data_IF_749267962648
#
_entry.id   IF_749267962648
#
_cell.length_a   1.000
_cell.length_b   1.000
_cell.length_c   1.000
_cell.angle_alpha   90.00
_cell.angle_beta   90.00
_cell.angle_gamma   90.00
#
_symmetry.space_group_name_H-M   'P 1'
#
loop_
_entity.id
_entity.type
_entity.pdbx_description
1 polymer ?
#
# COMPACT_ATOMS: atom_id res chain seq x y z
N UNK A 1 28.66 16.96 63.31
CA UNK A 1 28.51 18.09 63.07
C UNK A 1 28.08 18.34 61.30
N UNK A 2 27.28 18.60 61.52
CA UNK A 2 26.62 19.19 59.83
C UNK A 2 25.62 20.13 60.02
N UNK A 3 26.27 21.21 59.37
CA UNK A 3 25.05 22.32 59.12
C UNK A 3 24.09 22.83 58.15
N UNK A 4 23.01 22.59 58.40
CA UNK A 4 21.91 22.47 58.03
C UNK A 4 21.61 23.29 57.00
N UNK A 5 21.20 23.24 55.77
CA UNK A 5 21.12 24.26 54.77
C UNK A 5 19.40 24.71 54.68
N UNK A 6 18.58 26.07 54.91
CA UNK A 6 17.67 26.32 55.35
C UNK A 6 16.45 26.18 53.79
N UNK A 7 15.77 25.69 53.47
CA UNK A 7 15.28 26.13 52.68
C UNK A 7 13.75 26.92 52.32
N UNK A 8 14.44 28.07 51.76
CA UNK A 8 14.23 29.64 51.55
C UNK A 8 12.88 29.49 50.28
N UNK A 9 11.28 28.09 51.26
CA UNK A 9 10.13 28.30 50.31
C UNK A 9 10.27 29.80 49.94
N UNK A 10 9.87 30.64 48.79
CA UNK A 10 9.45 31.63 48.05
C UNK A 10 7.66 31.31 47.65
N UNK A 11 7.43 32.40 48.81
CA UNK A 11 5.96 32.42 48.25
C UNK A 11 5.81 33.23 47.34
N UNK A 12 5.19 33.02 46.39
CA UNK A 12 4.88 33.38 45.29
C UNK A 12 3.10 33.16 45.00
N UNK A 13 2.36 33.89 45.11
CA UNK A 13 0.59 33.47 44.92
C UNK A 13 0.37 32.78 43.65
N UNK A 14 0.62 31.45 43.57
CA UNK A 14 0.52 30.57 42.13
C UNK A 14 -1.27 30.90 41.89
N UNK A 15 -1.54 31.65 40.83
CA UNK A 15 -2.88 31.87 40.38
C UNK A 15 -2.88 30.94 39.92
N UNK A 16 -3.59 29.81 39.98
CA UNK A 16 -3.99 28.41 38.73
C UNK A 16 -4.41 28.73 37.62
N UNK A 17 -5.12 29.96 37.61
CA UNK A 17 -6.05 30.60 36.48
C UNK A 17 -5.65 31.47 35.34
N UNK A 18 -4.05 31.76 35.04
CA UNK A 18 -3.65 32.22 34.41
C UNK A 18 -3.31 31.20 32.67
N UNK A 19 -3.91 31.72 32.07
CA UNK A 19 -3.54 31.06 30.53
C UNK A 19 -1.97 31.45 30.41
N UNK A 20 -1.74 29.32 29.77
CA UNK A 20 0.12 29.41 29.60
C UNK A 20 0.60 30.85 28.73
N UNK A 21 -0.04 31.22 28.19
CA UNK A 21 0.35 32.27 26.91
C UNK A 21 0.56 33.79 28.32
N UNK A 22 0.16 34.20 28.87
CA UNK A 22 0.54 35.34 29.51
C UNK A 22 1.48 35.14 31.16
N UNK A 23 1.69 33.54 31.80
CA UNK A 23 2.76 33.07 32.29
C UNK A 23 3.78 32.87 31.45
N UNK A 24 3.82 33.05 30.40
CA UNK A 24 5.46 32.37 29.24
C UNK A 24 5.79 34.29 29.04
N UNK A 25 4.78 34.81 28.86
CA UNK A 25 4.93 36.78 28.12
C UNK A 25 5.87 37.54 29.83
N UNK A 26 4.98 37.05 30.71
CA UNK A 26 6.09 37.47 32.13
C UNK A 26 6.82 36.59 32.65
N UNK A 27 7.41 35.90 31.98
CA UNK A 27 8.43 35.25 32.56
C UNK A 27 9.98 35.71 31.25
N UNK A 28 9.19 35.58 29.87
CA UNK A 28 10.53 35.61 28.78
C UNK A 28 10.49 36.78 28.15
N UNK A 29 8.98 37.92 28.16
CA UNK A 29 9.12 39.19 27.51
C UNK A 29 8.07 38.72 26.42
N UNK A 30 7.75 39.50 25.56
CA UNK A 30 7.16 39.45 24.44
C UNK A 30 7.85 38.95 23.33
N UNK A 31 7.25 37.81 22.94
CA UNK A 31 8.00 37.61 21.61
C UNK A 31 8.25 38.47 20.56
N UNK A 32 9.69 38.59 19.69
CA UNK A 32 9.90 39.65 19.03
C UNK A 32 9.42 39.14 17.66
N UNK A 33 8.90 39.72 16.74
CA UNK A 33 8.08 39.03 15.37
C UNK A 33 9.52 38.29 14.31
N UNK A 34 10.43 38.69 15.02
CA UNK A 34 11.95 37.99 14.51
C UNK A 34 12.14 36.62 14.85
N UNK A 35 11.47 36.42 16.43
CA UNK A 35 11.74 35.08 17.01
C UNK A 35 10.23 34.71 16.67
N UNK A 36 9.22 35.06 15.70
CA UNK A 36 7.89 34.29 15.45
C UNK A 36 8.09 33.46 13.97
N UNK A 37 8.60 34.33 13.41
CA UNK A 37 9.11 34.02 11.56
C UNK A 37 10.41 33.12 11.58
N UNK A 38 11.46 33.40 12.98
CA UNK A 38 12.29 32.12 13.30
C UNK A 38 11.40 30.51 13.03
N UNK A 39 10.61 30.53 14.28
CA UNK A 39 10.24 29.85 14.55
C UNK A 39 9.07 29.21 13.17
N UNK A 40 7.91 29.86 12.67
CA UNK A 40 7.58 29.56 11.21
C UNK A 40 8.16 28.85 10.37
N UNK A 41 9.78 29.61 9.97
CA UNK A 41 10.72 28.46 8.87
C UNK A 41 11.14 27.43 9.37
N UNK A 42 11.39 27.45 10.60
CA UNK A 42 11.82 26.23 11.48
C UNK A 42 10.93 24.70 11.59
N UNK A 43 9.62 25.19 11.45
CA UNK A 43 8.14 24.49 11.24
C UNK A 43 8.18 24.09 9.94
N UNK A 44 8.14 24.49 9.12
CA UNK A 44 8.00 25.08 7.56
C UNK A 44 9.09 24.25 7.11
N UNK A 45 10.39 24.07 7.33
CA UNK A 45 11.64 23.25 7.33
C UNK A 45 11.11 22.06 7.85
N UNK A 46 10.66 21.48 9.08
CA UNK A 46 10.11 20.41 9.50
C UNK A 46 9.11 19.73 9.00
N UNK A 47 8.23 20.28 8.59
CA UNK A 47 6.80 19.90 7.92
C UNK A 47 7.80 19.12 5.96
N UNK A 48 8.62 20.12 5.31
CA UNK A 48 9.24 19.43 4.04
C UNK A 48 10.09 18.54 4.47
N UNK A 49 10.94 18.28 5.25
CA UNK A 49 11.68 16.87 6.00
C UNK A 49 10.28 16.12 6.04
N UNK A 50 9.19 16.27 7.02
CA UNK A 50 8.56 14.80 6.94
C UNK A 50 7.84 14.61 5.72
N UNK A 51 7.28 15.81 4.64
CA UNK A 51 7.09 15.36 3.17
C UNK A 51 7.68 14.50 2.65
N UNK A 52 9.16 14.80 2.34
CA UNK A 52 10.30 13.76 1.82
C UNK A 52 10.42 12.68 2.46
N UNK A 53 10.41 12.48 3.97
CA UNK A 53 10.35 11.32 4.49
C UNK A 53 9.37 10.40 4.21
N UNK A 54 7.74 11.06 4.55
CA UNK A 54 7.13 10.21 3.75
C UNK A 54 6.64 9.77 2.55
N UNK A 55 6.95 10.77 1.15
CA UNK A 55 7.61 10.02 0.02
C UNK A 55 8.19 9.13 -0.38
N UNK A 56 9.58 8.76 0.34
CA UNK A 56 10.06 8.09 0.70
C UNK A 56 9.79 6.34 0.83
N UNK A 57 8.95 6.48 2.30
CA UNK A 57 8.35 5.58 2.85
C UNK A 57 7.35 5.19 1.81
N UNK A 58 6.65 5.55 1.09
CA UNK A 58 5.72 5.48 -0.21
C UNK A 58 6.13 5.04 -0.90
N UNK A 59 7.25 5.09 -1.60
CA UNK A 59 8.04 4.68 -2.33
C UNK A 59 8.57 3.28 -2.27
N UNK A 60 8.79 2.86 -0.90
CA UNK A 60 9.66 1.83 -0.41
C UNK A 60 8.63 0.83 -0.42
N UNK A 61 7.28 1.16 0.41
CA UNK A 61 6.26 0.30 0.24
C UNK A 61 6.15 -0.05 -0.72
N UNK A 62 5.57 0.70 -1.97
CA UNK A 62 5.18 0.32 -3.34
C UNK A 62 6.04 -0.86 -3.85
N UNK A 63 7.44 -0.92 -3.63
CA UNK A 63 8.73 -1.81 -4.57
C UNK A 63 8.29 -3.11 -3.33
N UNK A 64 7.60 -2.94 -2.25
CA UNK A 64 7.70 -4.08 -1.69
C UNK A 64 6.79 -5.02 -2.03
N UNK A 65 5.47 -4.02 -2.36
CA UNK A 65 4.01 -4.45 -2.76
C UNK A 65 3.92 -5.05 -4.03
N UNK A 66 5.09 -4.28 -4.46
CA UNK A 66 5.22 -5.27 -6.33
C UNK A 66 6.37 -6.21 -6.12
N UNK A 67 7.29 -6.54 -5.40
CA UNK A 67 7.91 -7.31 -5.04
C UNK A 67 7.12 -8.49 -4.13
N UNK A 68 6.15 -8.58 -3.74
CA UNK A 68 5.07 -9.25 -2.59
C UNK A 68 4.47 -9.88 -4.21
N UNK A 69 3.68 -9.26 -4.73
CA UNK A 69 2.67 -9.52 -6.20
C UNK A 69 3.71 -10.39 -7.36
N UNK A 70 4.94 -9.88 -7.49
CA UNK A 70 5.39 -10.98 -8.20
C UNK A 70 5.50 -12.47 -7.67
N UNK A 71 5.90 -12.29 -6.49
CA UNK A 71 6.13 -13.77 -5.73
C UNK A 71 5.00 -14.67 -5.66
N UNK A 72 4.01 -13.37 -5.52
CA UNK A 72 2.46 -14.18 -5.26
C UNK A 72 2.26 -14.88 -6.83
N UNK A 73 2.46 -14.33 -7.95
CA UNK A 73 2.45 -14.87 -9.57
C UNK A 73 3.92 -15.87 -9.71
N UNK A 74 4.05 -15.94 -8.44
CA UNK A 74 5.65 -17.62 -9.45
C UNK A 74 5.14 -18.20 -8.19
N UNK A 75 4.73 -18.04 -7.20
CA UNK A 75 3.53 -18.80 -6.36
C UNK A 75 2.47 -19.72 -6.89
N UNK A 76 1.66 -18.84 -6.97
CA UNK A 76 0.49 -19.92 -8.28
C UNK A 76 0.97 -20.54 -9.50
N UNK A 77 2.09 -20.00 -10.00
CA UNK A 77 2.38 -21.20 -11.03
C UNK A 77 2.96 -22.22 -10.82
N UNK A 78 3.72 -21.96 -9.49
CA UNK A 78 4.59 -23.15 -9.07
C UNK A 78 3.14 -24.70 -8.73
N UNK A 79 2.23 -23.89 -8.13
CA UNK A 79 1.44 -24.89 -7.22
C UNK A 79 0.84 -25.31 -8.26
N UNK A 80 0.28 -24.77 -9.85
CA UNK A 80 -0.19 -25.24 -11.06
C UNK A 80 0.39 -26.31 -11.55
N UNK A 81 1.80 -26.32 -11.09
CA UNK A 81 3.02 -27.13 -11.91
C UNK A 81 2.79 -28.69 -10.56
N UNK A 82 3.06 -28.12 -9.72
CA UNK A 82 3.02 -29.40 -8.23
C UNK A 82 1.12 -30.07 -9.05
N UNK A 83 -0.03 -29.54 -9.24
CA UNK A 83 -0.89 -29.81 -9.50
C UNK A 83 -1.30 -30.65 -10.98
N UNK A 84 -0.58 -30.38 -11.93
CA UNK A 84 0.11 -31.46 -13.26
C UNK A 84 0.81 -32.36 -12.76
N UNK A 85 1.97 -32.40 -11.98
CA UNK A 85 2.71 -33.55 -12.11
C UNK A 85 1.67 -34.87 -11.11
N UNK A 86 1.08 -34.22 -9.79
CA UNK A 86 0.16 -35.25 -9.26
C UNK A 86 -0.57 -35.68 -10.42
N UNK A 87 -1.34 -34.77 -11.43
CA UNK A 87 -2.72 -35.62 -12.26
C UNK A 87 -1.35 -36.39 -13.27
N UNK A 88 -0.43 -36.03 -14.02
CA UNK A 88 0.39 -36.90 -14.68
C UNK A 88 1.00 -38.14 -13.84
N UNK A 89 1.08 -38.42 -12.13
CA UNK A 89 1.62 -39.36 -11.75
C UNK A 89 0.67 -40.08 -11.91
N UNK A 90 -0.68 -39.62 -11.20
CA UNK A 90 -1.61 -40.16 -11.38
C UNK A 90 -2.33 -41.48 -12.14
N UNK A 91 -2.29 -40.48 -13.78
CA UNK A 91 -2.38 -41.29 -14.96
C UNK A 91 -1.27 -42.34 -14.99
N UNK A 92 -0.06 -42.26 -14.96
CA UNK A 92 0.76 -43.24 -14.78
C UNK A 92 0.43 -44.26 -14.23
N UNK A 93 0.32 -43.70 -12.96
CA UNK A 93 -0.32 -45.31 -11.70
C UNK A 93 -1.56 -45.81 -12.26
N UNK A 94 -2.44 -45.39 -12.71
CA UNK A 94 -3.41 -46.12 -13.31
C UNK A 94 -3.88 -47.04 -14.63
N UNK A 95 -2.27 -46.46 -15.88
CA UNK A 95 -1.63 -46.98 -16.86
C UNK A 95 -0.86 -48.36 -16.03
N UNK A 96 -0.33 -48.49 -14.93
CA UNK A 96 0.55 -49.30 -14.31
C UNK A 96 -0.73 -50.63 -13.90
N UNK A 97 -1.66 -50.10 -13.22
CA UNK A 97 -2.67 -50.49 -12.32
C UNK A 97 -3.34 -51.93 -13.81
N UNK A 98 -3.46 -50.89 -14.74
CA UNK A 98 -4.47 -51.61 -16.12
C UNK A 98 -3.50 -52.67 -16.53
N UNK A 99 -2.34 -52.55 -16.89
CA UNK A 99 -1.16 -52.87 -17.33
C UNK A 99 -0.96 -54.53 -16.34
N UNK A 100 -0.89 -54.14 -15.05
CA UNK A 100 -1.23 -55.25 -14.21
C UNK A 100 -2.31 -56.38 -13.66
N UNK A 101 -3.50 -55.38 -14.08
CA UNK A 101 -4.69 -56.51 -14.38
C UNK A 101 -4.38 -57.17 -15.76
N UNK A 102 -4.14 -57.00 -17.12
CA UNK A 102 -3.93 -57.19 -18.43
C UNK A 102 -2.57 -58.48 -18.26
N UNK A 103 -1.42 -58.23 -17.33
CA UNK A 103 -0.82 -59.35 -17.12
C UNK A 103 -1.21 -60.52 -16.33
N UNK A 104 -1.67 -60.28 -15.17
CA UNK A 104 -2.65 -60.98 -14.44
C UNK A 104 -3.27 -62.55 -15.35
N UNK A 105 -4.05 -61.78 -16.14
CA UNK A 105 -5.36 -62.49 -16.76
C UNK A 105 -4.52 -62.88 -18.15
N UNK A 106 -3.04 -62.99 -18.47
CA UNK A 106 -2.18 -63.44 -19.14
C UNK A 106 -1.71 -64.76 -18.93
N UNK A 107 -0.93 -64.18 -17.41
CA UNK A 107 -0.42 -65.12 -16.64
C UNK A 107 -1.33 -66.61 -16.47
N UNK A 108 -2.46 -66.07 -15.97
CA UNK A 108 -3.77 -67.22 -15.52
C UNK A 108 -4.01 -68.03 -17.19
N UNK A 109 -4.81 -67.24 -17.77
CA UNK A 109 -4.45 -67.96 -19.16
C UNK A 109 -3.27 -68.86 -19.57
N UNK A 110 -1.99 -68.75 -19.64
CA UNK A 110 -0.67 -69.34 -19.53
C UNK A 110 -0.53 -70.60 -18.77
N UNK A 111 -1.15 -70.43 -17.78
CA UNK A 111 -1.36 -71.05 -16.48
C UNK A 111 -2.65 -72.43 -16.95
N UNK A 112 -3.70 -71.79 -17.32
CA UNK A 112 -4.96 -72.78 -17.52
C UNK A 112 -4.08 -74.02 -19.12
N UNK A 113 -3.45 -72.74 -20.12
CA UNK A 113 -2.63 -73.72 -21.21
C UNK A 113 -1.71 -74.90 -21.06
N UNK A 114 -0.51 -74.62 -20.03
CA UNK A 114 0.69 -75.55 -19.57
C UNK A 114 -0.22 -76.54 -18.59
N UNK A 115 -1.01 -76.31 -17.86
CA UNK A 115 -1.94 -77.30 -16.96
C UNK A 115 -2.56 -78.18 -18.02
N UNK A 116 -3.33 -77.88 -19.13
CA UNK A 116 -3.51 -78.78 -19.98
C UNK A 116 -2.98 -79.66 -20.89
N UNK A 117 -1.93 -78.88 -21.27
CA UNK A 117 -0.79 -79.92 -22.01
C UNK A 117 0.13 -81.00 -21.29
N UNK A 118 -0.11 -80.66 -19.61
CA UNK A 118 0.37 -81.72 -19.37
C UNK A 118 -0.44 -82.57 -19.20
N UNK A 119 -1.84 -82.55 -19.27
CA UNK A 119 -2.70 -83.48 -19.32
C UNK A 119 -2.49 -83.87 -20.23
N UNK A 120 -3.04 -83.26 -21.51
CA UNK A 120 -3.31 -83.87 -22.56
C UNK A 120 -2.72 -82.84 -23.94
N UNK A 121 -1.95 -83.72 -25.26
CA UNK A 121 -1.28 -83.07 -26.20
C UNK A 121 -2.18 -81.47 -26.89
N UNK A 122 -1.52 -80.60 -26.99
CA UNK A 122 -2.01 -79.16 -27.09
C UNK A 122 -1.78 -79.41 -28.48
N UNK A 123 -3.50 -78.44 -29.48
CA UNK A 123 -3.66 -78.34 -30.78
C UNK A 123 -2.38 -77.27 -31.14
N UNK A 124 -2.17 -77.56 -31.88
CA UNK A 124 -1.13 -76.14 -33.05
C UNK A 124 -1.45 -74.64 -32.53
N UNK A 125 -3.38 -74.31 -32.79
CA UNK A 125 -3.47 -73.03 -32.31
C UNK A 125 -3.17 -72.93 -30.94
N UNK A 126 -3.73 -73.39 -30.19
CA UNK A 126 -3.17 -73.72 -28.64
C UNK A 126 -1.60 -73.28 -28.00
N UNK A 127 -0.67 -74.04 -28.62
CA UNK A 127 0.45 -74.07 -28.45
C UNK A 127 0.92 -72.55 -28.80
N UNK A 128 0.32 -72.21 -30.69
CA UNK A 128 0.79 -70.56 -30.28
C UNK A 128 0.13 -69.47 -29.94
N UNK A 129 -1.09 -69.99 -28.68
CA UNK A 129 -1.76 -68.85 -28.25
C UNK A 129 -0.26 -68.98 -27.11
N UNK A 130 -0.22 -70.16 -26.27
CA UNK A 130 0.69 -70.59 -24.88
C UNK A 130 2.28 -69.86 -25.75
N UNK A 131 2.92 -69.47 -26.56
CA UNK A 131 4.08 -68.64 -27.07
C UNK A 131 3.54 -67.31 -27.04
N UNK A 132 2.50 -66.55 -27.79
CA UNK A 132 1.83 -65.63 -27.62
C UNK A 132 1.39 -65.02 -26.27
N UNK A 133 1.32 -65.84 -24.88
CA UNK A 133 1.03 -65.45 -24.11
C UNK A 133 2.76 -65.23 -23.25
N UNK A 134 3.37 -66.24 -23.65
CA UNK A 134 4.83 -66.23 -22.92
C UNK A 134 5.31 -64.94 -23.54
N UNK A 135 5.67 -64.73 -24.38
CA UNK A 135 5.94 -63.42 -25.03
C UNK A 135 5.42 -61.89 -24.74
N UNK A 136 4.13 -62.05 -24.33
CA UNK A 136 3.09 -60.90 -24.05
C UNK A 136 3.73 -60.69 -22.53
N UNK A 137 4.05 -61.75 -21.99
CA UNK A 137 4.62 -61.57 -19.75
C UNK A 137 6.06 -60.86 -19.81
N UNK A 138 6.60 -61.16 -20.57
CA UNK A 138 8.05 -60.13 -20.65
C UNK A 138 7.61 -58.89 -21.17
N UNK A 139 7.02 -58.38 -22.68
CA UNK A 139 6.22 -57.22 -23.15
C UNK A 139 5.91 -56.49 -21.94
N UNK A 140 5.10 -57.00 -20.76
CA UNK A 140 4.23 -56.41 -19.53
C UNK A 140 5.18 -55.90 -18.56
N UNK A 141 5.87 -56.48 -18.56
CA UNK A 141 7.09 -56.98 -17.25
C UNK A 141 7.85 -55.01 -17.51
N UNK A 142 8.45 -55.35 -18.89
CA UNK A 142 8.84 -54.12 -19.65
C UNK A 142 8.02 -52.66 -19.65
N UNK A 143 6.77 -52.88 -19.98
CA UNK A 143 5.70 -51.75 -19.76
C UNK A 143 5.46 -51.53 -18.21
N UNK A 144 5.23 -51.86 -17.18
CA UNK A 144 4.98 -51.58 -16.13
C UNK A 144 6.06 -50.97 -15.42
N UNK A 145 7.84 -51.79 -15.40
CA UNK A 145 9.08 -50.99 -14.99
C UNK A 145 9.13 -49.54 -15.56
N UNK A 146 8.67 -49.15 -16.75
CA UNK A 146 8.55 -48.05 -17.75
C UNK A 146 7.77 -46.93 -17.39
N UNK A 147 6.80 -47.98 -16.59
CA UNK A 147 5.15 -47.00 -16.41
C UNK A 147 5.78 -46.53 -14.74
N UNK A 148 6.02 -47.20 -13.89
CA UNK A 148 6.28 -47.42 -12.75
C UNK A 148 7.40 -46.28 -12.38
N UNK A 149 8.67 -46.22 -13.45
CA UNK A 149 10.05 -44.98 -13.52
C UNK A 149 9.03 -43.97 -14.14
N UNK A 150 8.33 -43.58 -14.69
CA UNK A 150 7.50 -42.52 -15.37
C UNK A 150 6.70 -41.57 -14.47
N UNK A 151 6.03 -42.60 -13.26
CA UNK A 151 5.86 -42.35 -12.28
C UNK A 151 6.42 -42.09 -10.54
N UNK A 152 7.28 -42.19 -11.18
CA UNK A 152 8.63 -41.86 -10.10
C UNK A 152 8.94 -40.81 -10.57
N UNK A 153 9.16 -40.17 -11.73
CA UNK A 153 10.08 -39.16 -12.18
C UNK A 153 9.17 -38.35 -11.87
N UNK A 154 7.61 -38.37 -12.26
CA UNK A 154 6.66 -36.89 -11.23
C UNK A 154 7.00 -36.77 -10.47
N UNK A 155 6.56 -38.07 -9.70
CA UNK A 155 6.56 -37.94 -8.04
C UNK A 155 7.98 -36.57 -7.65
N UNK A 156 9.34 -36.96 -8.31
CA UNK A 156 10.40 -36.26 -7.90
C UNK A 156 10.48 -34.98 -8.08
N UNK A 157 9.92 -34.77 -9.14
CA UNK A 157 9.80 -33.51 -10.03
C UNK A 157 9.03 -32.73 -9.23
N UNK A 158 7.42 -33.05 -8.55
CA UNK A 158 7.15 -33.09 -8.06
C UNK A 158 7.23 -32.47 -6.34
N UNK A 159 8.05 -33.37 -5.58
CA UNK A 159 8.64 -33.17 -4.50
C UNK A 159 9.70 -31.61 -4.79
N UNK A 160 10.53 -31.75 -5.66
CA UNK A 160 11.52 -30.63 -5.75
C UNK A 160 10.48 -29.11 -6.45
N UNK A 161 9.89 -28.80 -7.28
CA UNK A 161 8.61 -28.18 -7.21
C UNK A 161 7.62 -27.24 -5.78
N UNK A 162 7.22 -28.86 -4.73
CA UNK A 162 6.87 -28.38 -3.90
C UNK A 162 7.80 -28.01 -2.79
N UNK A 163 8.99 -28.21 -2.41
CA UNK A 163 10.03 -27.42 -2.05
C UNK A 163 10.70 -25.93 -2.06
N UNK A 164 10.35 -25.76 -3.42
CA UNK A 164 10.27 -24.36 -4.05
C UNK A 164 9.11 -23.65 -3.59
N UNK A 165 7.86 -24.23 -3.80
CA UNK A 165 7.00 -23.70 -3.15
C UNK A 165 6.83 -23.35 -1.52
N UNK A 166 7.41 -24.00 -0.49
CA UNK A 166 7.71 -23.85 0.03
C UNK A 166 8.65 -22.25 0.59
N UNK A 167 9.61 -22.43 -0.17
CA UNK A 167 10.77 -21.46 0.00
C UNK A 167 10.03 -19.68 -0.52
N UNK A 168 8.90 -19.68 -1.72
CA UNK A 168 8.59 -18.93 -1.99
C UNK A 168 7.31 -18.27 -1.18
N UNK A 169 6.63 -19.34 -0.19
CA UNK A 169 5.56 -19.04 0.48
C UNK A 169 6.55 -17.82 1.55
N UNK A 170 7.95 -18.88 2.49
CA UNK A 170 8.55 -18.25 3.44
C UNK A 170 9.26 -16.57 3.05
N UNK A 171 9.35 -16.76 1.50
CA UNK A 171 9.72 -15.26 0.78
C UNK A 171 8.97 -14.42 1.30
N UNK A 172 7.74 -14.91 0.41
CA UNK A 172 6.11 -14.39 0.18
C UNK A 172 5.89 -13.73 2.00
N UNK A 173 6.04 -14.25 2.76
CA UNK A 173 5.71 -14.43 4.29
C UNK A 173 6.26 -13.02 4.64
N UNK A 174 8.33 -13.11 4.47
CA UNK A 174 8.96 -12.27 4.84
C UNK A 174 8.66 -10.68 4.47
N UNK A 175 8.41 -11.12 3.18
CA UNK A 175 8.30 -9.83 2.48
C UNK A 175 6.60 -8.74 2.30
N UNK A 176 5.97 -9.41 3.12
CA UNK A 176 4.58 -9.12 3.92
C UNK A 176 5.02 -8.14 5.17
N UNK A 177 5.45 -9.18 5.74
CA UNK A 177 6.06 -8.55 7.10
C UNK A 177 6.15 -7.03 6.92
N UNK A 178 7.53 -6.94 6.07
CA UNK A 178 8.65 -5.75 5.25
C UNK A 178 7.43 -4.61 5.02
N UNK A 179 6.26 -5.03 4.41
CA UNK A 179 5.28 -4.35 3.68
C UNK A 179 4.32 -3.73 4.89
N UNK A 180 4.29 -4.59 6.05
CA UNK A 180 3.47 -4.00 7.03
C UNK A 180 4.50 -3.03 7.75
N UNK A 181 5.61 -3.12 7.94
CA UNK A 181 6.59 -2.60 8.89
C UNK A 181 6.68 -1.21 8.25
N UNK A 182 7.26 -0.88 6.99
CA UNK A 182 7.25 -0.01 6.09
C UNK A 182 5.99 0.72 6.25
N UNK A 183 4.69 0.41 6.32
CA UNK A 183 3.25 1.07 6.15
C UNK A 183 3.38 1.71 7.57
N UNK A 184 3.63 1.44 8.35
CA UNK A 184 3.57 1.85 9.84
C UNK A 184 4.77 3.09 9.82
N UNK A 185 5.79 3.29 9.53
CA UNK A 185 6.82 3.91 9.51
C UNK A 185 6.20 5.19 8.49
N UNK A 186 5.57 4.99 7.46
CA UNK A 186 5.27 5.54 6.32
C UNK A 186 4.03 6.57 7.28
N UNK A 187 3.24 5.69 8.17
CA UNK A 187 1.87 6.45 8.35
C UNK A 187 2.25 6.93 9.52
N UNK A 188 3.82 6.58 10.32
CA UNK A 188 3.91 7.64 11.43
C UNK A 188 4.46 9.17 10.59
N UNK A 189 5.53 8.98 9.28
CA UNK A 189 6.15 10.26 8.99
C UNK A 189 4.94 10.95 8.26
N UNK A 190 3.46 10.36 7.80
CA UNK A 190 2.41 11.04 7.45
C UNK A 190 1.79 11.97 8.80
N UNK A 191 1.59 11.20 10.00
CA UNK A 191 1.08 11.94 11.22
C UNK A 191 2.06 12.97 11.67
N UNK A 192 3.07 12.94 11.65
CA UNK A 192 4.44 13.98 11.91
C UNK A 192 4.25 14.87 11.16
N UNK A 193 3.82 14.84 9.48
CA UNK A 193 3.75 15.70 8.80
C UNK A 193 2.91 16.29 8.77
N UNK A 194 1.23 15.72 9.44
CA UNK A 194 0.06 16.49 9.73
C UNK A 194 0.41 17.54 10.92
N UNK A 195 1.09 17.05 11.84
CA UNK A 195 1.26 17.85 13.39
C UNK A 195 2.09 19.29 13.03
N UNK A 196 3.46 19.05 11.83
CA UNK A 196 4.06 19.99 11.90
C UNK A 196 3.23 21.24 10.58
N UNK A 197 2.50 20.58 9.76
CA UNK A 197 1.41 21.70 8.87
C UNK A 197 0.37 22.29 9.62
N UNK A 198 0.08 21.60 11.03
CA UNK A 198 -0.65 21.95 11.81
C UNK A 198 -0.45 23.24 12.89
N UNK A 199 0.58 22.92 13.42
CA UNK A 199 1.29 23.71 14.17
C UNK A 199 1.91 24.68 13.46
N UNK A 200 2.16 25.07 12.30
CA UNK A 200 2.71 25.99 11.54
C UNK A 200 1.50 26.90 11.22
N UNK A 201 0.34 26.41 10.64
CA UNK A 201 -0.93 27.01 10.52
C UNK A 201 -1.82 27.53 11.98
N UNK A 202 -1.64 27.26 13.06
CA UNK A 202 -1.93 27.28 14.72
C UNK A 202 -1.05 28.88 14.56
N UNK A 203 0.28 28.93 14.44
CA UNK A 203 0.90 29.65 14.32
C UNK A 203 0.74 31.22 13.80
N UNK A 204 0.66 30.88 12.30
CA UNK A 204 0.12 31.92 11.32
C UNK A 204 -1.24 32.61 11.63
N UNK A 205 -2.10 31.48 12.09
CA UNK A 205 -3.23 32.39 12.66
C UNK A 205 -3.39 32.96 13.59
N UNK A 206 -2.47 32.67 14.43
CA UNK A 206 -2.33 33.14 15.89
C UNK A 206 -1.74 34.60 15.30
N UNK A 207 -1.08 34.57 14.66
CA UNK A 207 -0.21 36.21 13.99
C UNK A 207 -1.03 36.74 13.26
N UNK A 208 -2.17 36.38 12.87
CA UNK A 208 -3.11 36.85 11.83
C UNK A 208 -4.12 38.03 12.86
N UNK A 209 -3.99 37.14 14.16
CA UNK A 209 -5.24 37.67 15.19
C UNK A 209 -4.51 39.01 15.80
N UNK A 210 -3.62 38.78 16.18
CA UNK A 210 -2.81 39.74 17.13
C UNK A 210 -2.50 41.08 15.60
N UNK A 211 -2.69 40.89 14.50
CA UNK A 211 -2.69 41.71 13.15
C UNK A 211 -4.01 42.07 13.37
N UNK A 212 -4.85 41.35 13.35
CA UNK A 212 -6.55 41.71 13.09
C UNK A 212 -7.03 42.91 14.23
N UNK A 213 -6.33 42.66 15.27
CA UNK A 213 -6.90 43.43 16.85
C UNK A 213 -6.48 45.15 16.89
N UNK A 214 -4.83 44.92 15.85
CA UNK A 214 -3.96 45.96 15.41
C UNK A 214 -4.61 46.79 14.19
N UNK A 215 -5.38 46.20 13.23
CA UNK A 215 -6.16 46.45 11.75
C UNK A 215 -7.61 46.68 11.77
N UNK A 216 -8.20 47.19 13.38
CA UNK A 216 -9.63 46.96 12.92
C UNK A 216 -9.99 48.64 12.57
N UNK A 217 -9.37 49.14 11.81
CA UNK A 217 -9.36 50.77 11.12
C UNK A 217 -9.12 50.67 9.51
N UNK A 218 -9.27 50.01 8.90
CA UNK A 218 -9.01 49.61 7.76
C UNK A 218 -10.28 48.69 6.29
N UNK A 219 -11.27 48.97 6.09
CA UNK A 219 -12.00 48.30 4.69
C UNK A 219 -11.39 48.70 3.59
N UNK A 220 -11.00 47.42 3.00
CA UNK A 220 -10.35 47.52 1.37
C UNK A 220 -11.31 46.86 0.52
N UNK A 221 -11.70 47.36 -0.62
CA UNK A 221 -12.35 47.35 -1.56
C UNK A 221 -11.86 46.77 -2.70
N UNK A 222 -11.37 45.60 -3.79
CA UNK A 222 -10.56 45.59 -4.89
C UNK A 222 -11.98 46.35 -5.96
N UNK A 223 -11.40 46.35 -7.24
CA UNK A 223 -12.35 46.70 -8.32
C UNK A 223 -12.98 45.40 -9.00
N UNK A 224 -14.10 45.87 -9.41
CA UNK A 224 -15.12 44.63 -9.88
C UNK A 224 -14.01 43.59 -11.11
N UNK A 225 -13.28 44.35 -11.93
CA UNK A 225 -12.99 43.56 -13.01
C UNK A 225 -11.38 42.92 -12.27
N UNK A 226 -10.66 43.40 -11.39
CA UNK A 226 -9.61 42.84 -10.96
C UNK A 226 -9.75 41.78 -9.74
N UNK A 227 -11.24 41.61 -9.17
CA UNK A 227 -11.69 40.27 -9.36
C UNK A 227 -11.97 38.85 -9.87
N UNK A 228 -12.80 39.49 -11.26
CA UNK A 228 -13.22 38.80 -12.26
C UNK A 228 -11.47 37.85 -12.58
N UNK A 229 -10.65 38.23 -12.64
CA UNK A 229 -9.23 37.86 -13.08
C UNK A 229 -8.69 36.45 -11.99
N UNK A 230 -8.77 37.17 -10.38
CA UNK A 230 -8.12 36.36 -9.28
C UNK A 230 -9.25 35.47 -9.56
N UNK A 231 -10.70 35.65 -9.90
CA UNK A 231 -11.52 34.34 -9.93
C UNK A 231 -11.45 33.49 -10.97
N UNK A 232 -10.89 33.48 -11.83
CA UNK A 232 -9.92 33.01 -13.39
C UNK A 232 -9.45 32.09 -13.45
N UNK A 233 -8.47 32.85 -12.06
CA UNK A 233 -7.31 31.77 -11.85
C UNK A 233 -7.61 30.66 -11.02
N UNK A 234 -7.98 31.23 -9.84
CA UNK A 234 -8.56 30.19 -8.89
C UNK A 234 -9.39 28.95 -9.92
N UNK A 235 -10.21 29.45 -10.75
CA UNK A 235 -10.90 28.30 -11.56
C UNK A 235 -9.74 27.52 -11.93
N UNK A 236 -9.16 27.68 -12.38
CA UNK A 236 -8.14 26.97 -13.62
C UNK A 236 -7.07 26.32 -12.69
N UNK A 237 -7.22 26.74 -11.40
CA UNK A 237 -6.14 25.90 -10.67
C UNK A 237 -6.81 24.66 -9.79
N UNK A 238 -8.57 24.94 -9.34
CA UNK A 238 -9.34 23.90 -9.01
C UNK A 238 -9.62 23.12 -10.08
N UNK A 239 -9.81 23.33 -11.42
CA UNK A 239 -10.05 22.75 -12.20
C UNK A 239 -8.92 21.45 -12.32
N UNK A 240 -8.13 21.63 -12.30
CA UNK A 240 -6.57 20.69 -12.38
C UNK A 240 -6.63 19.72 -11.51
N UNK A 241 -7.19 19.96 -10.27
CA UNK A 241 -6.89 19.11 -8.37
C UNK A 241 -8.37 18.62 -9.09
N UNK A 242 -9.52 19.02 -9.72
CA UNK A 242 -10.58 17.98 -9.56
C UNK A 242 -10.68 16.58 -9.53
N UNK A 243 -11.27 15.23 -9.07
CA UNK A 243 -11.62 14.00 -9.13
C UNK A 243 -12.83 14.53 -10.16
N UNK A 244 -13.34 13.38 -11.15
CA UNK A 244 -14.43 13.94 -11.58
C UNK A 244 -15.69 14.00 -11.69
N UNK A 245 -16.55 14.35 -10.00
CA UNK A 245 -17.46 14.17 -10.07
C UNK A 245 -18.06 15.45 -8.92
N UNK A 246 -16.97 16.56 -8.72
CA UNK A 246 -16.85 17.49 -8.21
C UNK A 246 -17.33 18.72 -8.65
N UNK A 247 -18.42 19.89 -8.44
CA UNK A 247 -18.46 20.68 -9.20
C UNK A 247 -18.25 21.82 -8.25
N UNK A 248 -17.24 23.00 -9.08
CA UNK A 248 -16.83 23.83 -7.76
C UNK A 248 -17.40 25.10 -8.68
N UNK A 249 -17.92 26.12 -7.15
CA UNK A 249 -18.43 27.93 -8.16
C UNK A 249 -17.80 28.44 -7.43
N UNK A 250 -17.31 29.42 -8.07
CA UNK A 250 -16.46 30.33 -7.14
C UNK A 250 -16.76 31.78 -7.84
N UNK A 251 -17.07 32.87 -7.13
CA UNK A 251 -18.09 34.03 -7.12
C UNK A 251 -17.56 34.88 -6.29
N UNK A 252 -17.68 36.54 -6.54
CA UNK A 252 -17.63 37.47 -5.45
C UNK A 252 -18.97 37.72 -4.22
N UNK A 253 -18.44 37.92 -3.23
CA UNK A 253 -19.42 38.12 -1.81
C UNK A 253 -18.82 39.20 -1.17
N UNK A 254 -19.40 40.45 -1.19
CA UNK A 254 -19.02 41.48 0.33
C UNK A 254 -17.56 41.27 -0.07
N UNK A 255 -16.99 41.90 -1.11
CA UNK A 255 -15.25 41.70 -1.27
C UNK A 255 -14.77 40.39 -0.84
N UNK A 256 -15.01 39.57 -0.97
CA UNK A 256 -14.49 38.06 -0.81
C UNK A 256 -14.72 37.19 -1.50
N UNK A 257 -13.82 36.37 -1.78
CA UNK A 257 -13.55 35.40 -3.44
C UNK A 257 -14.30 33.83 -1.95
N UNK A 258 -15.69 33.89 -2.68
CA UNK A 258 -16.71 32.41 -2.22
C UNK A 258 -16.22 31.60 -3.00
N UNK A 259 -15.46 30.30 -2.55
CA UNK A 259 -15.46 28.58 -3.09
C UNK A 259 -16.76 28.15 -2.00
N UNK A 260 -17.63 27.80 -3.49
CA UNK A 260 -18.29 26.28 -2.91
C UNK A 260 -17.72 25.35 -3.80
N UNK A 261 -18.17 24.31 -3.02
CA UNK A 261 -17.71 22.70 -3.55
C UNK A 261 -19.04 21.98 -3.29
N UNK A 262 -19.72 21.31 -4.97
CA UNK A 262 -20.80 20.62 -4.61
C UNK A 262 -20.25 18.70 -5.14
N UNK A 263 -21.18 18.17 -4.67
CA UNK A 263 -21.60 16.96 -4.69
C UNK A 263 -22.86 16.64 -5.40
N UNK A 264 -23.09 15.53 -6.22
CA UNK A 264 -24.28 15.93 -7.01
C UNK A 264 -25.16 16.91 -7.12
N UNK A 265 -25.61 17.99 -6.79
CA UNK A 265 -26.61 19.10 -6.16
C UNK A 265 -26.65 19.35 -5.00
N UNK A 266 -25.70 18.44 -4.55
CA UNK A 266 -25.32 19.12 -2.75
C UNK A 266 -24.10 19.88 -2.41
N UNK A 267 -24.59 20.85 -1.64
CA UNK A 267 -23.11 21.85 -1.00
C UNK A 267 -22.66 21.20 0.16
N UNK A 268 -21.26 20.86 -0.29
CA UNK A 268 -20.62 19.92 0.45
C UNK A 268 -19.95 21.10 1.48
N UNK A 269 -19.01 22.00 1.04
CA UNK A 269 -17.96 23.15 1.53
C UNK A 269 -18.25 24.45 1.27
N UNK A 270 -18.48 25.59 1.90
CA UNK A 270 -18.31 26.76 1.34
C UNK A 270 -17.24 27.49 2.10
N UNK A 271 -16.55 28.12 1.66
CA UNK A 271 -15.12 28.61 2.02
C UNK A 271 -15.01 29.91 1.47
N UNK A 272 -14.88 31.40 2.59
CA UNK A 272 -14.83 32.43 2.08
C UNK A 272 -13.29 32.90 1.91
N UNK A 273 -12.56 32.87 1.08
CA UNK A 273 -11.25 33.23 1.35
C UNK A 273 -11.09 35.43 0.55
N UNK A 274 -9.74 35.92 1.75
CA UNK A 274 -10.00 37.10 1.69
C UNK A 274 -9.22 37.19 0.37
N UNK A 275 -9.43 38.05 -0.52
CA UNK A 275 -8.69 37.77 -1.72
C UNK A 275 -6.72 38.49 -1.59
N UNK A 276 -6.41 39.06 -0.47
CA UNK A 276 -4.93 39.11 -0.11
C UNK A 276 -4.27 37.64 0.34
N UNK A 277 -4.95 37.33 1.19
CA UNK A 277 -4.40 35.66 1.43
C UNK A 277 -4.27 34.93 -0.02
N UNK A 278 -5.33 35.35 -1.11
CA UNK A 278 -4.74 34.08 -2.20
C UNK A 278 -4.23 34.85 -3.19
N UNK A 279 -3.64 36.16 -3.24
CA UNK A 279 -2.50 37.20 -3.70
C UNK A 279 -1.21 36.28 -3.17
N UNK A 280 -1.26 36.21 -2.17
CA UNK A 280 0.05 35.80 -1.56
C UNK A 280 0.58 34.31 -1.63
N UNK A 281 -0.71 33.55 -1.65
CA UNK A 281 -1.12 32.31 -1.46
C UNK A 281 -0.19 31.78 -2.76
N UNK A 282 -0.18 32.22 -3.86
CA UNK A 282 -0.91 32.04 -5.43
C UNK A 282 0.38 32.53 -6.45
N UNK A 283 1.24 33.93 -5.27
CA UNK A 283 2.52 34.51 -5.70
C UNK A 283 2.36 35.09 -7.22
N UNK A 284 0.79 35.65 -7.32
CA UNK A 284 0.38 36.51 -8.46
C UNK A 284 1.13 38.09 -8.95
N UNK A 285 1.31 38.40 -9.99
CA UNK A 285 1.84 39.11 -10.35
C UNK A 285 1.27 40.58 -9.64
N UNK A 286 2.03 41.71 -8.86
CA UNK A 286 1.34 42.87 -8.43
C UNK A 286 0.85 43.62 -9.33
N UNK A 287 0.16 43.32 -10.34
CA UNK A 287 -0.90 43.98 -11.00
C UNK A 287 -2.13 44.63 -10.66
N UNK A 288 -2.74 44.45 -9.54
CA UNK A 288 -3.72 44.55 -8.66
C UNK A 288 -3.33 45.77 -7.95
N UNK A 289 -3.74 46.94 -8.61
CA UNK A 289 -3.41 48.67 -7.99
C UNK A 289 -3.94 48.55 -6.55
N UNK A 290 -4.36 47.82 -5.29
CA UNK A 290 -5.07 48.16 -3.82
C UNK A 290 -4.80 49.66 -3.82
N UNK A 291 -5.75 50.30 -4.23
CA UNK A 291 -5.52 51.81 -4.04
C UNK A 291 -6.31 51.96 -2.04
N UNK A 292 -5.06 52.24 -1.30
CA UNK A 292 -5.77 52.77 -0.22
C UNK A 292 -6.59 54.15 0.00
N UNK A 293 -8.12 54.11 0.35
CA UNK A 293 -8.43 54.94 0.48
C UNK A 293 -8.18 55.85 1.88
N UNK A 294 -7.57 57.20 2.15
CA UNK A 294 -7.23 57.78 3.44
C UNK A 294 -9.02 58.30 4.44
#
# INVERSE_FOLDING_TARGET
>A
MSPSKQNKQTDYPTNENQDPITRYTELHGEPTWEDVEQECESWQLAADIARENRNEGNAIVKKYIDKRKEIQVQLRSFLDKVDQFQNKRNEANEKVKRIKEERAEAVENMKKLRGKEEETELNEAEKKRLEGYIASQDEYHVMVQKMSAEAQKYHNDMQETRSEVYLLRQTHNNTHKKVVRQREIADQHHHDFILFVSEYQRIIDSNSKVEADDEKDTSWIVSEDEADSVIAIVKEYYTDIGEEDHLVEIYLDEGRIVIETYHPGKLIGKKGVKIKSLVEMFDLPPKIEITKVA
#
